data_IF_994398633972
#
_entry.id   IF_994398633972
#
_cell.length_a   1.000
_cell.length_b   1.000
_cell.length_c   1.000
_cell.angle_alpha   90.00
_cell.angle_beta   90.00
_cell.angle_gamma   90.00
#
_symmetry.space_group_name_H-M   'P 1'
#
loop_
_entity.id
_entity.type
_entity.pdbx_description
1 polymer ?
#
# COMPACT_ATOMS: atom_id res chain seq x y z
N UNK A 1 -1.88 -2.60 -10.95
CA UNK A 1 -2.68 -3.17 -11.13
C UNK A 1 -2.93 -4.38 -12.58
N UNK A 2 -4.02 -5.36 -12.64
CA UNK A 2 -4.19 -6.14 -13.44
C UNK A 2 -6.27 -5.93 -14.09
N UNK A 3 -6.04 -6.45 -14.74
CA UNK A 3 -7.31 -6.55 -15.54
C UNK A 3 -8.10 -7.93 -15.86
N UNK A 4 -8.60 -8.40 -15.05
CA UNK A 4 -8.73 -9.74 -15.04
C UNK A 4 -9.78 -10.56 -16.20
N UNK A 5 -10.56 -9.68 -16.29
CA UNK A 5 -11.50 -9.88 -18.04
C UNK A 5 -10.79 -9.49 -19.19
N UNK A 6 -9.62 -9.08 -18.98
CA UNK A 6 -9.00 -8.57 -20.77
C UNK A 6 -9.13 -9.79 -22.07
N UNK A 7 -9.14 -10.59 -21.58
CA UNK A 7 -9.59 -11.85 -22.58
C UNK A 7 -10.73 -11.57 -23.48
N UNK A 8 -11.81 -11.72 -22.39
CA UNK A 8 -13.24 -11.40 -22.78
C UNK A 8 -13.01 -10.35 -23.28
N UNK A 9 -12.79 -8.96 -23.21
CA UNK A 9 -12.92 -7.54 -23.40
C UNK A 9 -11.82 -7.26 -24.86
N UNK A 10 -10.85 -7.94 -24.90
CA UNK A 10 -9.60 -8.19 -25.95
C UNK A 10 -10.70 -8.76 -26.91
N UNK A 11 -11.05 -9.63 -26.99
CA UNK A 11 -12.44 -10.67 -27.65
C UNK A 11 -12.91 -9.52 -28.56
N UNK A 12 -13.65 -9.23 -27.95
CA UNK A 12 -14.92 -8.38 -28.32
C UNK A 12 -14.67 -7.13 -29.24
N UNK A 13 -13.34 -6.26 -28.02
CA UNK A 13 -12.77 -5.33 -28.83
C UNK A 13 -12.45 -5.66 -30.54
N UNK A 14 -11.54 -6.88 -30.60
CA UNK A 14 -11.16 -7.11 -31.79
C UNK A 14 -12.40 -7.15 -33.52
N UNK A 15 -13.55 -8.02 -32.50
CA UNK A 15 -14.48 -8.35 -33.49
C UNK A 15 -15.24 -7.04 -33.79
N UNK A 16 -15.05 -5.30 -33.40
CA UNK A 16 -15.03 -4.44 -33.66
C UNK A 16 -14.16 -3.71 -34.13
N UNK A 17 -13.25 -4.46 -34.30
CA UNK A 17 -12.03 -3.96 -36.11
C UNK A 17 -11.32 -3.21 -34.98
N UNK A 18 -10.89 -3.34 -33.51
CA UNK A 18 -9.89 -2.52 -32.97
C UNK A 18 -8.41 -3.74 -33.05
N UNK A 19 -7.14 -2.87 -33.40
CA UNK A 19 -6.11 -3.89 -33.26
C UNK A 19 -5.34 -3.91 -31.90
N UNK A 20 -4.47 -4.73 -31.25
CA UNK A 20 -3.78 -4.96 -30.21
C UNK A 20 -2.26 -5.09 -30.50
N UNK A 21 -1.41 -4.76 -30.12
CA UNK A 21 0.45 -4.27 -30.63
C UNK A 21 0.19 -4.59 -29.34
N UNK A 22 -0.20 -5.34 -28.32
CA UNK A 22 1.06 -5.57 -26.72
C UNK A 22 -0.14 -7.01 -26.50
N UNK A 23 1.01 -7.46 -25.31
CA UNK A 23 0.52 -8.67 -24.83
C UNK A 23 -0.15 -8.07 -23.53
N UNK A 24 -0.14 -7.45 -23.18
CA UNK A 24 -0.60 -6.12 -22.00
C UNK A 24 -2.07 -6.69 -21.67
N UNK A 25 -2.79 -6.79 -20.68
CA UNK A 25 -3.95 -5.98 -20.62
C UNK A 25 -4.43 -4.87 -20.15
N UNK A 26 -3.36 -3.84 -20.19
CA UNK A 26 -3.32 -2.30 -20.19
C UNK A 26 -4.27 -2.17 -21.28
N UNK A 27 -3.61 -2.21 -22.84
CA UNK A 27 -4.06 -2.12 -23.84
C UNK A 27 -5.40 -2.12 -24.14
N UNK A 28 -6.38 -3.11 -23.18
CA UNK A 28 -7.31 -3.30 -23.45
C UNK A 28 -8.03 -1.98 -22.98
N UNK A 29 -7.71 -1.49 -21.86
CA UNK A 29 -8.38 -0.23 -21.64
C UNK A 29 -8.59 1.25 -22.39
N UNK A 30 -6.98 1.50 -22.68
CA UNK A 30 -7.22 2.37 -24.40
C UNK A 30 -8.37 1.88 -25.35
N UNK A 31 -7.94 1.06 -25.63
CA UNK A 31 -8.94 0.52 -27.10
C UNK A 31 -10.78 0.61 -26.50
N UNK A 32 -10.89 -0.23 -24.74
CA UNK A 32 -12.18 0.00 -24.31
C UNK A 32 -12.75 2.02 -24.76
N UNK A 33 -11.74 2.77 -24.05
CA UNK A 33 -12.03 3.86 -23.71
C UNK A 33 -12.63 4.40 -25.17
N UNK A 34 -11.63 4.34 -26.20
CA UNK A 34 -12.11 4.96 -27.35
C UNK A 34 -12.73 4.36 -27.93
N UNK A 35 -13.24 3.25 -27.84
CA UNK A 35 -14.68 2.79 -28.37
C UNK A 35 -15.72 3.46 -27.57
N UNK A 36 -15.75 3.69 -26.10
CA UNK A 36 -17.04 4.36 -25.56
C UNK A 36 -17.17 6.11 -25.96
N UNK A 37 -15.43 6.22 -26.41
CA UNK A 37 -16.03 7.65 -26.48
C UNK A 37 -16.56 7.90 -27.86
N UNK A 38 -15.92 7.19 -29.18
CA UNK A 38 -16.63 6.86 -30.26
C UNK A 38 -18.11 7.38 -30.43
N UNK A 39 -18.86 6.23 -29.57
CA UNK A 39 -20.17 6.16 -29.41
C UNK A 39 -20.99 7.25 -28.58
N UNK A 40 -19.96 8.08 -27.83
CA UNK A 40 -20.76 8.89 -27.27
C UNK A 40 -19.23 10.28 -26.58
N UNK A 41 -19.54 11.01 -27.46
CA UNK A 41 -18.24 12.10 -27.77
C UNK A 41 -18.04 13.04 -26.13
N UNK A 42 -18.15 12.30 -25.04
CA UNK A 42 -18.20 13.17 -23.68
C UNK A 42 -16.92 12.19 -22.71
N UNK A 43 -16.23 13.07 -21.91
CA UNK A 43 -14.98 12.18 -21.60
C UNK A 43 -15.81 11.12 -20.29
N UNK A 44 -16.58 11.86 -19.51
CA UNK A 44 -17.10 11.30 -18.72
C UNK A 44 -18.13 10.46 -18.75
N UNK A 45 -18.79 9.96 -19.84
CA UNK A 45 -19.53 9.11 -20.34
C UNK A 45 -19.08 7.87 -20.48
N UNK A 46 -17.93 8.21 -21.58
CA UNK A 46 -16.78 7.14 -21.93
C UNK A 46 -16.11 6.39 -20.68
N UNK A 47 -15.13 7.33 -19.51
CA UNK A 47 -14.72 6.79 -18.37
C UNK A 47 -16.08 5.39 -17.61
N UNK A 48 -16.88 6.33 -17.25
CA UNK A 48 -18.01 5.65 -17.05
C UNK A 48 -18.54 3.80 -17.62
N UNK A 49 -19.34 4.25 -18.71
CA UNK A 49 -19.11 3.05 -19.27
C UNK A 49 -17.77 2.29 -19.25
N UNK A 50 -16.69 2.28 -19.48
CA UNK A 50 -15.21 2.03 -19.41
C UNK A 50 -15.56 1.06 -18.36
N UNK A 51 -15.04 1.84 -16.84
CA UNK A 51 -15.14 0.90 -15.74
C UNK A 51 -16.55 0.16 -15.03
N UNK A 52 -17.55 0.46 -15.68
CA UNK A 52 -18.73 -0.84 -15.51
C UNK A 52 -18.06 -2.04 -16.25
N UNK A 53 -17.45 -2.21 -17.09
CA UNK A 53 -17.01 -3.27 -17.48
C UNK A 53 -15.56 -3.86 -16.98
N UNK A 54 -14.97 -3.33 -16.35
CA UNK A 54 -13.58 -3.88 -16.00
C UNK A 54 -13.85 -4.43 -14.41
N UNK A 55 -12.87 -5.61 -14.61
CA UNK A 55 -13.22 -6.54 -13.33
C UNK A 55 -11.40 -6.37 -13.18
N UNK A 56 -10.72 -6.81 -11.99
CA UNK A 56 -9.86 -6.94 -11.21
C UNK A 56 -9.83 -5.78 -9.99
N UNK A 57 -7.97 -5.53 -10.16
CA UNK A 57 -7.58 -4.40 -9.60
C UNK A 57 -6.77 -2.87 -10.22
N UNK A 58 -7.40 -1.85 -10.50
CA UNK A 58 -6.63 -0.98 -11.43
C UNK A 58 -6.80 0.08 -11.04
N UNK A 59 -5.91 1.12 -11.52
CA UNK A 59 -5.76 2.30 -11.46
C UNK A 59 -5.05 3.03 -12.86
N UNK A 60 -5.56 3.84 -13.02
CA UNK A 60 -5.18 4.65 -14.45
C UNK A 60 -5.28 5.73 -15.21
N UNK A 61 -4.43 6.32 -15.50
CA UNK A 61 -4.36 7.84 -16.31
C UNK A 61 -4.29 7.99 -17.79
N UNK A 62 -5.30 8.18 -18.13
CA UNK A 62 -5.61 8.56 -19.95
C UNK A 62 -5.69 9.71 -20.12
N UNK A 63 -4.95 10.06 -21.52
CA UNK A 63 -4.96 11.58 -21.79
C UNK A 63 -5.62 11.35 -23.32
N UNK A 64 -6.89 12.74 -23.24
CA UNK A 64 -7.85 12.87 -24.67
C UNK A 64 -7.13 13.77 -25.11
N UNK A 65 -7.40 13.90 -26.47
CA UNK A 65 -6.48 14.99 -27.86
C UNK A 65 -6.44 16.39 -27.25
N UNK A 66 -7.92 16.94 -26.74
CA UNK A 66 -7.97 17.87 -26.60
C UNK A 66 -6.82 18.59 -25.29
N UNK A 67 -5.85 17.10 -24.57
CA UNK A 67 -5.49 17.59 -23.34
C UNK A 67 -6.30 17.30 -22.06
N UNK A 68 -7.21 16.99 -21.87
CA UNK A 68 -8.61 16.57 -21.20
C UNK A 68 -7.46 15.46 -20.24
N UNK A 69 -7.54 15.30 -18.98
CA UNK A 69 -6.66 14.12 -18.14
C UNK A 69 -7.53 13.59 -17.79
N UNK A 70 -7.63 12.19 -17.43
CA UNK A 70 -8.71 11.79 -16.77
C UNK A 70 -8.28 10.45 -16.28
N UNK A 71 -8.49 10.03 -14.61
CA UNK A 71 -8.10 8.55 -14.22
C UNK A 71 -9.16 8.65 -13.20
N UNK A 72 -9.00 6.89 -12.84
CA UNK A 72 -9.76 5.84 -12.31
C UNK A 72 -8.72 5.30 -11.00
N UNK A 73 -9.92 5.11 -10.30
CA UNK A 73 -9.23 4.29 -8.99
C UNK A 73 -10.30 3.42 -8.74
N UNK A 74 -9.77 1.62 -8.38
CA UNK A 74 -10.41 0.68 -8.22
C UNK A 74 -9.44 -0.44 -7.81
N UNK A 75 -9.48 0.00 -6.51
CA UNK A 75 -8.31 -0.63 -5.45
C UNK A 75 -6.53 -0.06 -5.28
N UNK A 76 -6.30 -0.03 -6.49
CA UNK A 76 -4.81 -0.06 -6.73
C UNK A 76 -4.99 1.86 -6.25
N UNK A 77 -3.90 2.25 -5.63
CA UNK A 77 -3.69 3.63 -5.13
C UNK A 77 -4.06 4.79 -6.72
N UNK A 78 -4.62 5.86 -6.55
CA UNK A 78 -4.76 7.49 -6.91
C UNK A 78 -4.78 8.18 -6.15
N UNK A 79 -3.67 9.35 -6.47
CA UNK A 79 -3.78 10.53 -5.82
C UNK A 79 -3.68 11.27 -6.13
N UNK A 80 -4.22 12.77 -6.19
CA UNK A 80 -3.94 13.89 -7.11
C UNK A 80 -3.01 14.97 -5.86
N UNK A 81 -1.88 15.42 -6.51
CA UNK A 81 -1.43 16.21 -6.16
C UNK A 81 -1.59 17.66 -6.10
N UNK A 82 -2.41 18.71 -5.55
CA UNK A 82 -3.04 20.35 -5.35
C UNK A 82 -2.01 21.03 -5.56
N UNK A 83 -1.15 21.75 -6.48
CA UNK A 83 -0.55 22.96 -6.91
C UNK A 83 -1.33 23.73 -6.72
N UNK A 84 -0.37 25.24 -6.95
CA UNK A 84 -0.89 26.78 -6.71
C UNK A 84 -1.63 26.68 -7.96
N UNK A 85 -1.34 26.50 -9.23
CA UNK A 85 -2.09 26.55 -10.58
C UNK A 85 -1.84 25.18 -11.07
N UNK A 86 -1.58 23.72 -10.73
CA UNK A 86 -1.14 22.89 -11.53
C UNK A 86 -1.80 21.49 -10.49
N UNK A 87 -1.82 20.65 -11.22
CA UNK A 87 -2.41 19.23 -10.33
C UNK A 87 -1.55 17.92 -11.21
N UNK A 88 -1.19 16.74 -9.85
CA UNK A 88 -0.04 15.86 -10.60
C UNK A 88 -0.90 14.51 -10.25
N UNK A 89 -1.22 13.71 -11.04
CA UNK A 89 -2.03 11.98 -10.98
C UNK A 89 -1.09 11.31 -10.84
N UNK A 90 -0.75 10.38 -9.42
CA UNK A 90 0.27 9.26 -9.46
C UNK A 90 0.04 8.52 -8.45
N UNK A 91 0.07 7.28 -8.69
CA UNK A 91 0.09 6.40 -7.35
C UNK A 91 1.06 6.60 -5.90
N UNK A 92 1.80 7.30 -5.92
CA UNK A 92 2.10 7.93 -4.51
C UNK A 92 2.26 9.42 -4.84
N UNK A 93 2.45 9.78 -3.34
CA UNK A 93 2.45 11.16 -2.61
C UNK A 93 4.20 11.85 -3.27
N UNK A 94 5.01 10.58 -3.65
CA UNK A 94 6.60 10.95 -3.88
C UNK A 94 6.64 11.41 -5.72
N UNK A 95 5.89 11.06 -6.08
CA UNK A 95 5.34 11.77 -7.70
C UNK A 95 5.17 12.83 -7.98
N UNK A 96 4.85 13.70 -6.45
CA UNK A 96 4.59 15.01 -6.55
C UNK A 96 5.07 15.72 -5.44
N UNK A 97 5.41 15.11 -4.46
CA UNK A 97 6.03 15.98 -2.47
C UNK A 97 7.02 17.13 -3.08
N UNK A 98 7.92 17.30 -4.39
CA UNK A 98 8.82 18.14 -4.75
C UNK A 98 7.67 19.52 -4.90
N UNK A 99 6.33 19.05 -5.56
CA UNK A 99 6.04 20.28 -5.95
C UNK A 99 4.68 20.85 -4.89
N UNK A 100 4.25 19.82 -4.47
CA UNK A 100 3.45 20.30 -3.66
C UNK A 100 2.96 19.41 -2.39
N UNK A 101 2.66 19.99 -0.76
CA UNK A 101 2.44 18.73 0.17
C UNK A 101 0.96 18.56 0.22
N UNK A 102 0.09 19.12 -0.53
CA UNK A 102 -1.53 19.32 -0.34
C UNK A 102 -1.71 17.82 -1.42
N UNK A 103 -2.15 17.41 -1.21
CA UNK A 103 -2.64 16.07 -1.66
C UNK A 103 -4.34 15.67 -1.25
N UNK A 104 -4.84 14.94 -2.64
CA UNK A 104 -6.56 14.73 -2.30
C UNK A 104 -5.75 13.00 -2.47
N UNK A 105 -6.70 12.26 -1.89
CA UNK A 105 -6.67 10.10 -1.81
C UNK A 105 -7.97 10.65 -2.33
N UNK A 106 -8.35 9.85 -3.41
CA UNK A 106 -9.39 9.16 -4.23
C UNK A 106 -9.81 8.40 -3.41
N UNK A 107 -11.82 8.19 -3.41
CA UNK A 107 -11.80 6.76 -2.76
C UNK A 107 -12.01 5.67 -3.70
N UNK A 108 -12.72 4.43 -3.28
CA UNK A 108 -12.48 3.18 -4.31
C UNK A 108 -13.85 3.86 -4.74
N UNK A 109 -13.90 3.31 -6.21
CA UNK A 109 -14.19 3.74 -7.40
C UNK A 109 -15.24 4.78 -7.61
N UNK A 110 -13.87 5.61 -7.52
CA UNK A 110 -13.91 7.42 -7.44
C UNK A 110 -12.75 7.31 -9.04
N UNK A 111 -13.52 8.29 -9.93
CA UNK A 111 -12.52 8.69 -10.87
C UNK A 111 -12.44 10.43 -10.98
N UNK A 112 -11.39 10.85 -11.92
CA UNK A 112 -11.29 12.41 -11.78
C UNK A 112 -11.13 12.74 -13.17
N UNK A 113 -11.33 14.03 -13.57
CA UNK A 113 -11.19 14.93 -14.70
C UNK A 113 -10.54 16.04 -14.60
N UNK A 114 -9.62 16.22 -15.30
CA UNK A 114 -8.75 17.41 -15.07
C UNK A 114 -8.87 18.11 -16.54
N UNK A 115 -9.44 19.66 -16.89
CA UNK A 115 -9.42 20.10 -17.94
C UNK A 115 -9.10 21.50 -17.38
N UNK A 116 -9.30 22.43 -18.75
CA UNK A 116 -9.27 23.55 -18.34
C UNK A 116 -9.90 24.45 -17.02
N UNK A 117 -11.61 23.30 -16.82
CA UNK A 117 -11.94 24.64 -15.24
C UNK A 117 -11.93 24.17 -14.22
N UNK A 118 -10.96 23.17 -14.19
CA UNK A 118 -10.09 22.74 -12.89
C UNK A 118 -10.43 20.95 -12.90
N UNK A 119 -9.85 20.61 -11.32
CA UNK A 119 -10.54 19.00 -11.01
C UNK A 119 -12.06 18.98 -10.64
N UNK A 120 -12.62 17.87 -11.03
CA UNK A 120 -13.63 17.21 -11.15
C UNK A 120 -13.33 15.36 -10.54
N UNK A 121 -14.58 15.01 -9.47
CA UNK A 121 -14.18 14.20 -9.23
C UNK A 121 -16.11 13.22 -9.38
N UNK A 122 -16.12 12.46 -9.43
CA UNK A 122 -16.87 11.47 -10.17
C UNK A 122 -17.26 9.86 -9.06
N UNK A 123 -17.93 9.38 -8.71
CA UNK A 123 -17.84 8.00 -8.59
C UNK A 123 -18.31 7.19 -9.64
N UNK A 124 -18.16 5.75 -9.81
CA UNK A 124 -18.43 5.03 -11.07
C UNK A 124 -19.73 5.01 -11.56
N UNK A 125 -20.74 5.51 -10.35
CA UNK A 125 -22.03 6.38 -11.07
C UNK A 125 -22.29 7.14 -11.62
N UNK A 126 -21.36 7.90 -11.65
CA UNK A 126 -21.51 9.36 -12.36
C UNK A 126 -21.72 10.36 -11.24
N UNK A 127 -22.01 10.14 -9.87
CA UNK A 127 -22.39 11.11 -9.14
C UNK A 127 -21.40 11.76 -8.97
N UNK A 128 -21.35 13.43 -8.17
CA UNK A 128 -20.50 14.18 -7.97
C UNK A 128 -19.66 13.99 -6.54
N UNK A 129 -18.58 13.52 -6.46
CA UNK A 129 -17.94 13.09 -5.31
C UNK A 129 -17.30 14.35 -5.00
N UNK A 130 -17.29 14.87 -3.26
CA UNK A 130 -16.27 15.67 -2.67
C UNK A 130 -15.24 15.00 -2.08
N UNK A 131 -14.43 15.89 -2.64
CA UNK A 131 -13.07 15.41 -1.95
C UNK A 131 -12.55 16.48 -1.04
N UNK A 132 -11.33 15.60 0.46
CA UNK A 132 -10.86 17.08 0.81
C UNK A 132 -9.15 16.65 0.41
N UNK A 133 -8.78 18.09 0.61
CA UNK A 133 -7.25 18.46 0.60
C UNK A 133 -6.64 18.09 1.74
N UNK A 134 -5.62 16.78 2.13
CA UNK A 134 -4.76 16.67 3.16
C UNK A 134 -3.32 16.94 3.09
N UNK A 135 -2.91 17.92 3.92
CA UNK A 135 -1.46 17.85 4.26
C UNK A 135 -0.70 16.42 4.06
N UNK A 136 0.31 16.42 3.35
CA UNK A 136 1.35 15.20 3.74
C UNK A 136 1.97 15.32 4.55
N UNK A 137 2.38 14.13 5.55
CA UNK A 137 3.24 14.53 6.59
C UNK A 137 4.33 14.60 6.29
N UNK A 138 5.30 15.72 7.22
CA UNK A 138 6.74 16.17 6.49
C UNK A 138 7.53 14.53 6.76
N UNK A 139 7.61 13.96 6.98
CA UNK A 139 8.09 12.62 6.92
C UNK A 139 8.18 12.34 5.22
N UNK A 140 7.12 12.66 4.73
CA UNK A 140 7.61 12.41 2.83
C UNK A 140 7.94 13.25 2.70
N UNK A 141 8.41 14.51 2.98
CA UNK A 141 9.17 15.86 2.53
C UNK A 141 10.54 16.11 2.76
N UNK A 142 10.83 14.87 3.61
CA UNK A 142 12.22 13.93 3.71
C UNK A 142 12.61 13.27 3.04
N UNK A 143 12.05 12.91 2.09
CA UNK A 143 12.45 11.96 0.84
C UNK A 143 13.65 12.89 -0.57
N UNK A 144 14.32 13.63 0.22
CA UNK A 144 15.44 13.88 -0.27
C UNK A 144 16.85 12.98 -0.48
N UNK A 145 17.14 12.34 -1.81
CA UNK A 145 18.56 11.54 -1.75
C UNK A 145 19.70 12.18 -1.01
N UNK A 146 19.75 13.04 -1.02
CA UNK A 146 21.12 14.17 -0.23
C UNK A 146 22.13 13.95 -1.67
N UNK A 147 23.51 13.91 -1.47
CA UNK A 147 24.56 13.38 -1.81
C UNK A 147 24.73 12.29 -2.46
N UNK A 148 24.06 11.15 -2.14
CA UNK A 148 24.11 9.64 -1.91
C UNK A 148 23.58 9.35 -3.83
N UNK A 149 24.39 8.48 -3.82
CA UNK A 149 24.02 8.03 -5.09
C UNK A 149 22.81 6.97 -5.39
N UNK A 150 22.45 6.44 -4.18
CA UNK A 150 21.65 5.56 -4.40
C UNK A 150 20.31 5.79 -3.19
N UNK A 151 19.26 5.88 -2.94
CA UNK A 151 18.75 5.59 -1.64
C UNK A 151 18.83 4.66 -0.94
N UNK A 152 19.20 3.45 -1.35
CA UNK A 152 19.69 2.14 -0.70
C UNK A 152 20.99 2.86 0.03
N UNK A 153 21.81 3.12 -0.59
CA UNK A 153 22.97 3.76 0.48
C UNK A 153 22.42 5.21 1.54
N UNK A 154 21.98 5.95 0.74
CA UNK A 154 21.30 7.17 1.92
C UNK A 154 21.07 5.92 3.24
N UNK A 155 19.78 5.21 2.71
CA UNK A 155 19.32 4.58 4.22
C UNK A 155 20.22 3.37 5.16
N UNK A 156 20.99 2.72 4.17
CA UNK A 156 22.34 2.44 4.82
C UNK A 156 22.86 3.00 5.65
N UNK A 157 23.23 4.36 5.45
CA UNK A 157 24.00 5.39 6.25
C UNK A 157 23.27 5.93 7.59
N UNK A 158 22.25 6.19 7.56
CA UNK A 158 20.93 6.28 8.09
C UNK A 158 20.61 5.30 9.55
N UNK A 159 21.29 4.27 9.35
CA UNK A 159 21.23 3.27 10.15
C UNK A 159 21.09 3.85 11.69
N UNK A 160 22.45 3.97 12.12
CA UNK A 160 22.59 4.72 13.65
C UNK A 160 21.69 5.55 14.15
N UNK A 161 21.04 6.37 13.31
CA UNK A 161 20.22 7.41 13.87
C UNK A 161 18.38 6.44 13.73
N UNK A 162 18.31 5.75 12.60
CA UNK A 162 17.27 5.30 12.71
C UNK A 162 17.07 4.18 14.07
N UNK A 163 18.24 3.14 14.39
CA UNK A 163 18.06 2.60 15.29
C UNK A 163 17.83 3.12 16.77
N UNK A 164 18.38 4.21 17.09
CA UNK A 164 18.20 5.18 18.02
C UNK A 164 17.36 5.99 18.12
N UNK A 165 16.54 5.51 17.19
CA UNK A 165 14.84 6.08 17.07
C UNK A 165 13.56 5.04 17.04
N UNK A 166 13.60 4.15 16.54
CA UNK A 166 13.93 2.93 16.68
C UNK A 166 12.22 2.93 18.14
N UNK A 167 11.13 2.21 17.94
CA UNK A 167 10.20 1.80 18.80
C UNK A 167 9.97 3.21 19.89
N UNK A 168 9.28 3.64 20.81
CA UNK A 168 9.29 4.13 21.90
C UNK A 168 9.06 3.41 23.24
N UNK A 169 10.05 3.42 23.84
CA UNK A 169 9.94 2.82 25.72
C UNK A 169 8.13 2.25 26.07
N UNK A 170 7.40 3.55 26.07
CA UNK A 170 6.48 3.40 26.46
C UNK A 170 5.59 2.48 25.82
N UNK A 171 5.30 1.88 24.75
CA UNK A 171 4.88 1.28 23.73
C UNK A 171 5.72 -0.22 23.64
N UNK A 172 7.01 -0.11 23.85
CA UNK A 172 7.69 -1.52 23.67
C UNK A 172 7.37 -1.90 25.58
N UNK A 173 7.02 -1.36 26.52
CA UNK A 173 6.90 -2.20 27.78
C UNK A 173 5.31 -2.32 27.55
N UNK A 174 4.30 -2.07 27.05
CA UNK A 174 2.92 -2.73 26.47
C UNK A 174 3.26 -3.31 25.71
N UNK A 175 4.11 -3.61 24.65
CA UNK A 175 4.52 -4.56 23.70
C UNK A 175 4.77 -6.00 24.49
N UNK A 176 5.76 -5.62 25.19
CA UNK A 176 6.39 -6.90 26.73
C UNK A 176 5.42 -7.40 27.19
N UNK A 177 4.38 -6.67 27.72
CA UNK A 177 3.13 -6.94 28.68
C UNK A 177 2.31 -8.01 27.83
N UNK A 178 1.99 -7.60 26.87
CA UNK A 178 1.14 -8.17 25.50
C UNK A 178 1.51 -9.86 25.45
N UNK A 179 2.75 -9.61 25.14
CA UNK A 179 3.88 -11.36 24.90
C UNK A 179 3.74 -11.35 25.84
N UNK A 180 4.25 -11.17 27.61
CA UNK A 180 4.13 -11.69 29.09
C UNK A 180 3.20 -12.78 28.90
N UNK A 181 1.66 -12.22 28.58
CA UNK A 181 0.61 -12.60 28.92
C UNK A 181 0.25 -14.11 28.01
N UNK A 182 1.16 -13.83 26.78
CA UNK A 182 0.97 -15.06 25.72
C UNK A 182 0.84 -16.65 26.47
N UNK A 183 0.23 -17.29 26.24
CA UNK A 183 0.12 -18.99 26.10
C UNK A 183 0.80 -18.95 25.33
N UNK A 184 0.66 -19.07 23.69
CA UNK A 184 1.20 -19.41 22.58
C UNK A 184 1.44 -17.74 22.04
N UNK A 185 2.51 -17.96 21.21
CA UNK A 185 3.10 -16.49 20.66
C UNK A 185 3.95 -16.98 19.16
N UNK A 186 3.05 -16.22 18.42
CA UNK A 186 3.45 -16.54 16.99
C UNK A 186 4.11 -15.13 16.41
N UNK A 187 4.88 -15.40 15.70
CA UNK A 187 5.25 -13.89 14.58
C UNK A 187 5.18 -14.45 13.47
N UNK A 188 5.21 -13.32 12.23
CA UNK A 188 5.02 -13.15 11.36
C UNK A 188 5.75 -11.89 10.49
N UNK A 189 6.04 -12.07 8.82
CA UNK A 189 6.69 -11.32 8.30
C UNK A 189 6.75 -11.62 6.32
N UNK A 190 7.20 -10.97 6.27
CA UNK A 190 7.34 -11.56 4.69
C UNK A 190 8.88 -10.53 4.15
N UNK A 191 9.35 -11.49 3.36
CA UNK A 191 10.90 -11.34 2.92
C UNK A 191 11.62 -10.94 4.44
N UNK A 192 12.42 -9.91 4.20
CA UNK A 192 13.22 -9.17 5.32
C UNK A 192 12.65 -9.06 6.47
N UNK A 193 11.26 -8.82 6.79
CA UNK A 193 10.56 -8.73 7.84
C UNK A 193 10.76 -10.37 8.45
N UNK A 194 10.18 -11.25 7.94
CA UNK A 194 10.28 -12.77 8.62
C UNK A 194 11.75 -12.90 8.72
N UNK A 195 12.75 -12.72 7.98
CA UNK A 195 14.13 -12.73 8.61
C UNK A 195 14.33 -12.00 10.21
N UNK A 196 13.80 -10.76 10.06
CA UNK A 196 13.48 -10.56 11.78
C UNK A 196 13.25 -11.49 12.52
N UNK A 197 11.83 -11.88 12.01
CA UNK A 197 10.72 -12.88 12.95
C UNK A 197 11.71 -13.90 13.32
N UNK A 198 12.67 -14.42 12.52
CA UNK A 198 13.87 -15.97 12.45
C UNK A 198 14.74 -15.50 13.81
N UNK A 199 15.33 -14.16 13.67
CA UNK A 199 16.25 -13.67 14.66
C UNK A 199 15.67 -13.39 15.96
N UNK A 200 14.28 -12.67 16.01
CA UNK A 200 13.59 -12.97 17.56
C UNK A 200 13.25 -14.10 17.94
N UNK A 201 12.83 -15.05 17.35
CA UNK A 201 12.71 -16.43 17.52
C UNK A 201 14.40 -16.96 18.41
N UNK A 202 15.50 -16.56 18.44
CA UNK A 202 16.76 -17.08 18.43
C UNK A 202 16.74 -16.26 19.90
N UNK A 203 16.83 -14.39 19.46
CA UNK A 203 16.53 -13.73 20.78
C UNK A 203 15.70 -13.65 21.91
N UNK A 204 14.75 -13.95 21.81
CA UNK A 204 13.40 -14.42 22.72
C UNK A 204 13.92 -15.57 23.56
N UNK A 205 14.19 -16.63 22.64
CA UNK A 205 14.50 -18.32 23.55
C UNK A 205 16.18 -18.01 24.30
N UNK A 206 17.25 -17.22 24.17
CA UNK A 206 17.93 -17.05 24.33
C UNK A 206 17.92 -16.24 25.80
N UNK A 207 17.47 -15.01 25.61
CA UNK A 207 17.51 -14.45 26.49
C UNK A 207 16.04 -14.18 27.56
N UNK A 208 15.21 -13.86 27.05
CA UNK A 208 13.84 -14.50 27.72
C UNK A 208 13.40 -15.80 27.85
N UNK A 209 13.99 -16.89 27.42
CA UNK A 209 13.38 -18.05 27.38
C UNK A 209 11.98 -18.10 27.20
N UNK A 210 11.54 -17.62 26.28
CA UNK A 210 10.44 -17.62 25.48
C UNK A 210 10.24 -18.00 24.29
N UNK A 211 9.58 -19.14 23.81
CA UNK A 211 9.47 -19.82 22.63
C UNK A 211 8.47 -19.47 22.02
N UNK A 212 8.55 -19.06 20.79
CA UNK A 212 8.16 -18.19 19.64
C UNK A 212 7.75 -19.27 18.50
N UNK A 213 6.61 -19.20 18.04
CA UNK A 213 6.28 -19.95 16.73
C UNK A 213 6.78 -19.07 15.47
N UNK A 214 7.43 -19.04 14.67
CA UNK A 214 7.72 -18.21 13.62
C UNK A 214 6.83 -18.98 12.23
N UNK A 215 6.23 -18.00 11.40
CA UNK A 215 5.28 -18.83 10.15
C UNK A 215 5.43 -17.13 9.43
N UNK A 216 5.98 -18.06 7.98
CA UNK A 216 5.65 -17.04 6.96
C UNK A 216 4.85 -16.90 6.09
N UNK A 217 4.02 -15.47 6.27
CA UNK A 217 2.56 -14.81 5.92
C UNK A 217 1.88 -15.66 4.76
N UNK A 218 3.01 -15.92 3.64
CA UNK A 218 2.13 -15.91 2.08
C UNK A 218 1.75 -17.50 2.82
N UNK A 219 2.40 -18.62 3.52
CA UNK A 219 2.00 -19.74 3.58
C UNK A 219 1.22 -20.38 4.57
N UNK A 220 0.68 -19.22 5.53
CA UNK A 220 -0.63 -19.46 6.72
C UNK A 220 -2.10 -19.28 5.98
N UNK A 221 -2.26 -19.17 5.12
CA UNK A 221 -3.67 -19.50 4.15
C UNK A 221 -3.82 -20.62 4.08
N UNK A 222 -2.72 -21.58 3.72
CA UNK A 222 -2.92 -22.75 3.75
C UNK A 222 -2.66 -24.25 4.80
N UNK A 223 -2.80 -23.08 6.14
CA UNK A 223 -2.50 -24.01 7.07
C UNK A 223 -3.04 -23.28 8.40
N UNK A 224 -4.39 -22.74 7.86
CA UNK A 224 -5.23 -21.46 9.07
C UNK A 224 -4.80 -22.18 10.43
N UNK A 225 -5.57 -23.47 10.83
CA UNK A 225 -5.39 -24.47 11.97
C UNK A 225 -4.10 -24.42 12.61
N UNK A 226 -2.80 -23.99 12.39
CA UNK A 226 -1.79 -23.32 12.97
C UNK A 226 -1.61 -22.61 14.00
N UNK A 227 -2.67 -21.78 14.15
CA UNK A 227 -3.25 -20.56 14.65
C UNK A 227 -3.71 -21.02 16.22
N UNK A 228 -3.05 -21.41 17.44
CA UNK A 228 -3.65 -21.63 18.27
C UNK A 228 -4.78 -20.91 18.95
N UNK A 229 -6.01 -21.01 19.25
CA UNK A 229 -7.08 -19.84 20.09
C UNK A 229 -6.31 -19.44 21.56
N UNK A 230 -6.48 -17.89 21.38
CA UNK A 230 -6.16 -17.09 22.36
C UNK A 230 -4.93 -16.44 22.66
N UNK A 231 -4.16 -16.95 21.13
CA UNK A 231 -2.42 -17.14 21.20
C UNK A 231 -2.42 -15.16 21.22
N UNK A 232 -0.95 -14.82 21.04
CA UNK A 232 -1.00 -13.49 20.42
C UNK A 232 0.15 -13.88 19.38
N UNK A 233 -0.44 -13.12 18.41
CA UNK A 233 0.56 -12.57 16.78
C UNK A 233 0.95 -11.70 16.60
N UNK A 234 2.03 -11.88 16.27
CA UNK A 234 2.97 -10.17 16.25
C UNK A 234 3.26 -10.20 14.56
N UNK A 235 2.58 -9.02 14.01
CA UNK A 235 2.91 -8.77 12.51
C UNK A 235 3.82 -8.10 12.10
N UNK A 236 5.33 -8.19 11.94
CA UNK A 236 6.46 -7.58 11.04
C UNK A 236 5.88 -6.80 9.74
N UNK A 237 5.96 -5.50 9.48
CA UNK A 237 5.58 -5.27 8.13
C UNK A 237 6.23 -3.59 8.14
N UNK A 238 7.21 -3.32 6.94
CA UNK A 238 7.51 -2.19 7.05
C UNK A 238 6.64 -0.92 6.13
N UNK A 239 5.61 -1.64 5.49
CA UNK A 239 4.74 -0.76 4.93
C UNK A 239 3.35 -1.12 5.65
N UNK A 240 3.06 -1.80 6.11
CA UNK A 240 1.63 -2.33 6.77
C UNK A 240 0.54 -2.51 6.30
N UNK A 241 1.41 -2.63 4.76
CA UNK A 241 0.47 -2.87 3.54
C UNK A 241 0.55 -4.35 2.92
N UNK A 242 1.31 -5.24 3.03
CA UNK A 242 1.59 -6.13 2.86
C UNK A 242 0.74 -7.34 2.89
N UNK A 243 -0.12 -7.96 1.41
CA UNK A 243 -1.04 -8.52 1.15
C UNK A 243 -1.13 -10.08 2.34
N UNK A 244 -0.14 -10.54 1.88
CA UNK A 244 0.33 -11.58 2.67
C UNK A 244 0.52 -11.33 4.04
N UNK A 245 0.40 -10.52 4.86
CA UNK A 245 0.67 -10.49 6.06
C UNK A 245 -0.46 -9.51 6.53
N UNK A 246 -1.15 -9.38 5.81
CA UNK A 246 -2.87 -8.92 6.24
C UNK A 246 -3.52 -9.69 6.15
N UNK A 247 -3.93 -10.80 5.39
CA UNK A 247 -4.11 -11.90 5.42
C UNK A 247 -4.13 -13.08 6.67
N UNK A 248 -2.27 -13.37 6.57
CA UNK A 248 -2.49 -13.95 7.78
C UNK A 248 -2.78 -13.14 8.89
N UNK A 249 -2.98 -12.11 8.79
CA UNK A 249 -3.27 -11.19 10.59
C UNK A 249 -4.71 -11.13 10.48
N UNK A 250 -5.58 -11.50 9.55
CA UNK A 250 -7.03 -11.78 9.54
C UNK A 250 -7.29 -13.63 9.54
N UNK A 251 -6.49 -14.44 9.50
CA UNK A 251 -6.71 -15.68 9.59
C UNK A 251 -6.22 -15.96 11.62
N UNK A 252 -5.24 -14.79 11.93
CA UNK A 252 -5.29 -15.03 13.45
C UNK A 252 -6.26 -14.28 14.07
N UNK A 253 -6.83 -13.23 13.52
CA UNK A 253 -7.81 -13.14 14.53
C UNK A 253 -9.02 -13.88 14.47
N UNK A 254 -9.60 -14.97 13.44
CA UNK A 254 -10.53 -15.54 13.11
C UNK A 254 -10.21 -16.97 14.01
N UNK A 255 -8.91 -16.72 14.29
CA UNK A 255 -8.62 -17.44 15.88
C UNK A 255 -8.81 -17.38 17.17
N UNK A 256 -9.51 -15.75 17.17
CA UNK A 256 -9.21 -15.07 18.22
C UNK A 256 -8.04 -14.62 18.87
N UNK A 257 -6.72 -14.58 18.27
CA UNK A 257 -5.50 -14.30 18.92
C UNK A 257 -5.44 -12.76 18.92
N UNK A 258 -4.39 -12.44 20.17
CA UNK A 258 -4.69 -10.92 20.18
C UNK A 258 -3.39 -10.18 19.46
N UNK A 259 -3.31 -9.38 18.47
CA UNK A 259 -2.34 -8.84 17.44
C UNK A 259 -1.75 -7.56 17.95
N UNK A 260 -0.62 -7.73 17.74
CA UNK A 260 0.42 -6.59 17.97
C UNK A 260 1.16 -6.70 16.53
N UNK A 261 1.83 -5.56 16.57
CA UNK A 261 2.47 -5.02 15.13
C UNK A 261 3.48 -4.17 15.29
N UNK A 262 4.18 -4.51 14.32
CA UNK A 262 5.62 -3.28 14.58
C UNK A 262 5.50 -2.74 12.84
N UNK A 263 5.43 -1.67 12.85
CA UNK A 263 5.56 -0.83 11.13
C UNK A 263 6.12 0.45 11.32
N UNK A 264 6.31 0.87 9.89
CA UNK A 264 6.85 2.31 9.82
C UNK A 264 6.08 3.29 9.68
N UNK A 265 5.16 2.66 9.02
CA UNK A 265 3.54 3.67 8.84
C UNK A 265 2.88 2.98 9.60
N UNK A 266 2.13 4.59 10.83
CA UNK A 266 1.15 4.16 11.83
C UNK A 266 -0.37 4.43 11.35
N UNK A 267 -0.26 4.73 10.07
CA UNK A 267 -1.90 4.81 9.32
C UNK A 267 -2.29 3.71 8.23
N UNK A 268 -1.40 2.43 8.57
CA UNK A 268 -1.02 1.51 7.52
C UNK A 268 -2.76 0.44 7.80
N UNK A 269 -2.72 0.19 6.88
CA UNK A 269 -4.08 -0.63 7.20
C UNK A 269 -3.46 -2.16 8.13
N UNK A 270 -2.52 -2.80 8.51
CA UNK A 270 -2.23 -3.07 9.51
C UNK A 270 -2.13 -3.01 10.86
N UNK A 271 -2.14 -1.63 11.07
CA UNK A 271 -2.05 -0.78 12.13
C UNK A 271 -3.53 -0.75 12.58
N UNK A 272 -4.40 -0.36 11.49
CA UNK A 272 -5.76 -0.47 11.92
C UNK A 272 -6.41 -1.75 12.74
N UNK A 273 -5.58 -2.65 12.15
CA UNK A 273 -6.51 -4.55 12.74
C UNK A 273 -5.86 -4.53 13.43
N UNK A 274 -4.72 -4.27 14.44
CA UNK A 274 -3.75 -4.62 15.57
C UNK A 274 -3.84 -3.80 16.91
N UNK A 275 -4.19 -4.87 17.92
CA UNK A 275 -4.69 -4.24 19.22
C UNK A 275 -3.56 -3.50 19.83
N UNK A 276 -2.55 -3.69 19.43
CA UNK A 276 -1.39 -2.74 19.59
C UNK A 276 -0.24 -2.39 18.42
N UNK A 277 0.24 -1.17 18.05
CA UNK A 277 1.30 -0.68 17.19
C UNK A 277 2.38 -0.50 18.04
N UNK A 278 3.70 -0.73 17.67
CA UNK A 278 4.87 0.36 17.74
C UNK A 278 5.24 0.11 16.59
N UNK A 279 5.75 1.61 16.61
CA UNK A 279 6.36 2.76 15.25
C UNK A 279 8.02 2.17 15.24
N UNK A 280 8.17 1.86 13.95
CA UNK A 280 9.67 1.75 13.67
C UNK A 280 10.34 2.84 13.85
N UNK A 281 9.60 4.02 13.36
CA UNK A 281 10.15 5.25 13.48
C UNK A 281 11.52 5.82 12.41
N UNK A 282 11.62 4.85 11.83
CA UNK A 282 13.08 4.61 10.70
C UNK A 282 13.06 5.56 9.82
N UNK A 283 11.62 6.58 9.32
CA UNK A 283 11.95 7.49 8.50
C UNK A 283 11.40 6.72 7.15
N UNK A 284 10.94 7.01 5.82
CA UNK A 284 10.52 6.58 5.14
C UNK A 284 12.04 5.89 4.23
N UNK A 285 11.38 4.95 3.57
CA UNK A 285 12.39 4.02 3.10
C UNK A 285 11.90 3.60 1.86
N UNK A 286 12.60 4.08 0.70
CA UNK A 286 12.70 4.22 -0.55
C UNK A 286 13.04 3.18 -1.83
N UNK A 287 14.35 2.61 -0.84
CA UNK A 287 14.89 1.64 -1.52
C UNK A 287 14.30 0.20 -1.38
N UNK A 288 14.00 -0.20 -2.49
CA UNK A 288 13.33 -1.57 -2.80
C UNK A 288 13.61 -2.61 -1.51
N UNK A 289 15.19 -2.55 -1.55
CA UNK A 289 15.86 -3.78 -0.12
C UNK A 289 15.39 -2.76 1.09
N UNK A 290 14.92 -3.81 2.07
CA UNK A 290 15.17 -2.87 3.50
C UNK A 290 16.24 -3.28 4.00
N UNK A 291 16.62 -1.80 4.76
CA UNK A 291 18.17 -1.51 5.02
C UNK A 291 17.53 -0.96 6.55
N UNK A 292 17.38 -0.09 6.71
CA UNK A 292 17.19 0.64 7.76
C UNK A 292 15.89 0.30 8.72
N UNK A 293 15.02 -0.31 8.07
CA UNK A 293 13.94 -1.04 8.39
C UNK A 293 13.98 -1.71 9.34
N UNK A 294 14.88 -3.17 8.78
CA UNK A 294 15.28 -4.21 9.31
C UNK A 294 15.92 -3.92 10.43
N UNK A 295 17.02 -3.41 10.30
CA UNK A 295 17.73 -3.04 11.60
C UNK A 295 16.91 -2.03 12.93
N UNK A 296 15.90 -1.52 12.76
CA UNK A 296 15.13 -0.76 13.69
C UNK A 296 13.84 -2.26 14.03
N UNK A 297 13.42 -2.67 13.29
CA UNK A 297 13.06 -3.83 13.64
C UNK A 297 13.82 -4.64 14.83
N UNK A 298 15.02 -5.17 14.20
CA UNK A 298 15.80 -5.68 15.38
C UNK A 298 16.19 -4.72 16.68
N UNK A 299 16.29 -3.94 16.65
CA UNK A 299 16.40 -3.07 17.98
C UNK A 299 15.31 -2.80 18.81
N UNK A 300 13.67 -3.12 18.40
CA UNK A 300 12.48 -3.13 18.80
C UNK A 300 12.58 -4.78 19.25
N UNK A 301 13.27 -5.77 18.87
CA UNK A 301 12.50 -7.09 19.18
C UNK A 301 13.82 -7.22 19.94
#
# INVERSE_FOLDING_TARGET
>A
GIIENFEELKSNLQKKGFDFHSETDTEVIANLIQLNFDETPDVKQAIIKTVAQLKGHYSFVVIFEDGTIAGARFHEPLIVGVGKNSYYLSSDVLGFIEKTDDAIYLDNEDFVILNDTGLHTFGFDGSSVKYQITKVSKEFADVYKGDYAHFTLKEISEQPDSISQAGNNDQIQQFVDGIKQAKNLYITGSGTSYNAAEIAKYLMSKFAKIKINTVIASELPFSPDDIEPDSTFVAISQSGESADVLEAVKIAKESNANVLSIVNHLNSSLSQESSLVIGLNCGPEIGVAATKSFTSQLAIL
#
